data_IF_280846851433
#
_entry.id   IF_280846851433
#
_cell.length_a   1.000
_cell.length_b   1.000
_cell.length_c   1.000
_cell.angle_alpha   90.00
_cell.angle_beta   90.00
_cell.angle_gamma   90.00
#
_symmetry.space_group_name_H-M   'P 1'
#
loop_
_entity.id
_entity.type
_entity.pdbx_description
1 polymer ?
#
# COMPACT_ATOMS: atom_id res chain seq x y z
N UNK A 1 9.36 6.32 2.19
CA UNK A 1 8.44 7.61 1.78
C UNK A 1 9.24 8.97 2.05
N UNK A 2 10.15 8.84 3.44
CA UNK A 2 11.07 9.58 3.87
C UNK A 2 11.94 10.51 2.79
N UNK A 3 12.70 9.54 1.54
CA UNK A 3 13.71 9.68 0.86
C UNK A 3 13.20 9.96 -0.61
N UNK A 4 12.23 9.38 -0.47
CA UNK A 4 11.99 9.84 -2.40
C UNK A 4 10.61 10.40 -2.06
N UNK A 5 10.19 11.50 -3.84
CA UNK A 5 9.10 11.91 -4.39
C UNK A 5 7.99 11.48 -4.27
N UNK A 6 8.01 10.13 -4.92
CA UNK A 6 6.80 8.86 -5.38
C UNK A 6 7.98 7.87 -4.57
N UNK A 7 6.85 6.63 -3.96
CA UNK A 7 6.91 5.57 -3.74
C UNK A 7 6.66 4.03 -4.58
N UNK A 8 6.80 3.39 -5.49
CA UNK A 8 6.28 2.36 -5.86
C UNK A 8 6.00 1.17 -4.95
N UNK A 9 5.05 0.79 -4.73
CA UNK A 9 5.38 -0.70 -3.87
C UNK A 9 4.96 -1.76 -4.78
N UNK A 10 5.29 -2.95 -4.59
CA UNK A 10 5.10 -4.50 -5.55
C UNK A 10 4.55 -5.63 -4.69
N UNK A 11 3.58 -5.98 -5.04
CA UNK A 11 2.98 -7.47 -4.24
C UNK A 11 2.64 -6.96 -2.98
N UNK A 12 2.78 -6.25 -2.31
CA UNK A 12 1.83 -5.67 -0.72
C UNK A 12 0.75 -5.74 -0.96
N UNK A 13 0.04 -5.16 -1.60
CA UNK A 13 -1.29 -5.24 -2.18
C UNK A 13 -1.07 -6.37 -3.26
N UNK A 14 -1.85 -7.21 -3.20
CA UNK A 14 -2.21 -8.52 -4.58
C UNK A 14 -2.77 -8.27 -5.95
N UNK A 15 -1.53 -9.01 -6.23
CA UNK A 15 -2.33 -8.49 -7.64
C UNK A 15 -2.67 -9.65 -8.50
N UNK A 16 -3.39 -9.87 -9.60
CA UNK A 16 -4.18 -10.98 -9.86
C UNK A 16 -3.46 -12.19 -10.16
N UNK A 17 -2.46 -12.91 -9.54
CA UNK A 17 -1.46 -13.42 -9.12
C UNK A 17 -1.40 -13.78 -7.83
N UNK A 18 -2.24 -13.47 -6.78
CA UNK A 18 -2.47 -13.90 -5.36
C UNK A 18 -2.13 -15.24 -5.42
N UNK A 19 -1.38 -15.65 -4.53
CA UNK A 19 -0.71 -17.11 -4.14
C UNK A 19 -0.85 -17.24 -2.55
N UNK A 20 -0.65 -18.71 -2.08
CA UNK A 20 -0.56 -19.06 -0.76
C UNK A 20 1.33 -18.70 -0.87
N UNK A 21 1.91 -19.39 -1.69
CA UNK A 21 3.34 -19.33 -1.62
C UNK A 21 3.77 -17.87 -0.80
N UNK A 22 3.98 -18.63 -0.05
CA UNK A 22 4.89 -17.19 0.98
C UNK A 22 5.69 -16.07 0.35
N UNK A 23 6.82 -16.97 -0.31
CA UNK A 23 7.82 -16.19 -0.61
C UNK A 23 7.98 -16.29 -2.08
N UNK A 24 8.49 -15.40 -2.89
CA UNK A 24 8.43 -15.95 -4.55
C UNK A 24 9.79 -16.56 -4.52
N UNK A 25 10.95 -17.03 -3.88
CA UNK A 25 11.97 -18.17 -3.97
C UNK A 25 11.90 -19.06 -2.63
N UNK A 26 11.22 -19.77 -1.90
CA UNK A 26 10.20 -20.78 -1.47
C UNK A 26 9.75 -21.48 -2.25
N UNK A 27 9.16 -22.30 -1.54
CA UNK A 27 8.20 -23.60 -1.82
C UNK A 27 7.29 -24.07 -0.70
N UNK A 28 7.26 -22.83 0.19
CA UNK A 28 6.44 -22.92 1.12
C UNK A 28 4.86 -22.54 1.54
N UNK A 29 4.11 -22.46 1.83
CA UNK A 29 2.53 -21.60 1.58
C UNK A 29 2.03 -21.94 2.88
N UNK A 30 1.70 -20.74 2.93
CA UNK A 30 0.99 -19.92 4.48
C UNK A 30 0.01 -18.76 3.39
N UNK A 31 -1.51 -18.42 4.01
CA UNK A 31 -2.30 -17.79 3.68
C UNK A 31 -1.76 -16.65 4.45
N UNK A 32 -1.08 -16.81 5.65
CA UNK A 32 -0.72 -15.82 6.91
C UNK A 32 0.16 -14.80 6.39
N UNK A 33 1.28 -15.14 5.08
CA UNK A 33 2.26 -14.13 4.73
C UNK A 33 1.56 -13.30 3.56
N UNK A 34 0.22 -13.27 3.13
CA UNK A 34 -0.53 -12.22 2.19
C UNK A 34 -1.97 -11.88 3.80
N UNK A 35 -2.13 -12.41 4.23
CA UNK A 35 -3.56 -11.86 5.06
C UNK A 35 -2.84 -11.27 6.46
N UNK A 36 -1.78 -11.90 6.94
CA UNK A 36 -1.28 -11.34 8.37
C UNK A 36 -1.99 -12.69 9.91
N UNK A 37 -0.83 -12.72 10.12
CA UNK A 37 -0.86 -13.54 11.28
C UNK A 37 -0.40 -12.70 12.72
N UNK A 38 1.16 -12.67 12.81
CA UNK A 38 1.71 -11.82 13.95
C UNK A 38 1.55 -10.96 13.26
N UNK A 39 1.72 -10.42 12.72
CA UNK A 39 2.02 -8.77 12.26
C UNK A 39 0.46 -8.23 12.02
N UNK A 40 -0.08 -7.18 11.90
CA UNK A 40 -1.79 -6.57 11.80
C UNK A 40 -1.71 -6.11 10.07
N UNK A 41 -1.19 -7.12 9.62
CA UNK A 41 -0.37 -7.07 8.10
C UNK A 41 -1.90 -6.81 7.23
N UNK A 42 -2.96 -6.91 7.94
CA UNK A 42 -4.16 -6.46 6.72
C UNK A 42 -4.53 -5.27 7.37
N UNK A 43 -4.36 -4.27 8.54
CA UNK A 43 -4.62 -3.25 8.34
C UNK A 43 -3.56 -2.35 8.19
N UNK A 44 -2.34 -2.99 7.94
CA UNK A 44 -1.59 -2.25 7.04
C UNK A 44 -1.43 -1.80 5.49
N UNK A 45 -2.14 -2.96 5.08
CA UNK A 45 -2.85 -3.46 3.65
C UNK A 45 -4.50 -2.32 3.48
N UNK A 46 -5.03 -2.35 4.60
CA UNK A 46 -6.13 -1.39 4.28
C UNK A 46 -5.88 0.03 4.13
N UNK A 47 -4.83 0.28 4.98
CA UNK A 47 -3.95 1.96 5.28
C UNK A 47 -3.07 2.20 3.39
N UNK A 48 -2.56 1.10 3.38
CA UNK A 48 -1.62 1.24 2.54
C UNK A 48 -2.47 1.65 0.62
N UNK A 49 -3.94 1.07 0.77
CA UNK A 49 -4.79 1.10 -0.06
C UNK A 49 -5.67 2.44 0.01
N UNK A 50 -5.75 3.04 0.92
CA UNK A 50 -6.43 4.14 1.11
C UNK A 50 -5.36 5.28 0.88
N UNK A 51 -4.25 5.05 0.96
CA UNK A 51 -3.01 5.98 0.71
C UNK A 51 -2.60 5.64 -0.96
N UNK A 52 -2.78 5.17 -1.32
CA UNK A 52 -2.66 4.99 -3.17
C UNK A 52 -3.29 6.27 -3.68
N UNK A 53 -2.33 6.73 -4.35
CA UNK A 53 -2.66 7.23 -5.53
C UNK A 53 -2.94 6.57 -7.29
N UNK A 54 -2.93 5.51 -7.15
CA UNK A 54 -2.14 4.98 -8.59
C UNK A 54 -4.52 4.22 -8.96
N UNK A 55 -3.93 3.48 -9.59
CA UNK A 55 -5.60 3.16 -10.09
C UNK A 55 -5.34 1.69 -9.90
N UNK A 56 -6.93 1.13 -9.22
CA UNK A 56 -7.16 -0.64 -9.20
C UNK A 56 -6.61 -1.42 -10.23
N UNK A 57 -6.62 -1.12 -11.37
CA UNK A 57 -5.96 -1.68 -12.16
C UNK A 57 -4.59 -1.95 -12.36
N UNK A 58 -3.79 -1.17 -12.17
CA UNK A 58 -2.01 -1.33 -11.80
C UNK A 58 -2.09 -2.40 -10.75
N UNK A 59 -3.05 -1.73 -9.23
CA UNK A 59 -2.93 -3.18 -8.58
C UNK A 59 -3.46 -4.44 -8.97
N UNK A 60 -4.49 -4.42 -10.00
CA UNK A 60 -4.95 -6.02 -10.33
C UNK A 60 -4.19 -6.25 -11.07
N UNK A 61 -3.20 -5.78 -12.38
CA UNK A 61 -2.43 -6.30 -13.26
C UNK A 61 -1.34 -6.53 -13.03
N UNK A 62 -0.82 -5.54 -12.14
CA UNK A 62 0.75 -5.33 -11.69
C UNK A 62 1.35 -5.00 -10.04
N UNK A 63 -0.16 -5.52 -9.08
CA UNK A 63 0.30 -5.71 -7.84
C UNK A 63 1.09 -4.46 -7.35
N UNK A 64 0.83 -3.07 -8.23
CA UNK A 64 1.60 -2.08 -7.91
C UNK A 64 0.80 -0.73 -7.30
N UNK A 65 1.27 -0.38 -5.97
CA UNK A 65 0.87 0.63 -5.29
C UNK A 65 1.74 2.34 -5.67
N UNK A 66 1.39 3.12 -5.71
CA UNK A 66 2.13 4.46 -5.88
C UNK A 66 1.73 5.73 -4.65
N UNK A 67 2.62 5.51 -3.88
CA UNK A 67 2.52 6.26 -2.82
C UNK A 67 3.21 7.85 -2.51
N UNK A 68 2.61 9.08 -2.53
CA UNK A 68 3.67 10.18 -2.55
C UNK A 68 4.26 10.28 -0.89
N UNK A 69 5.69 10.46 -1.64
CA UNK A 69 6.98 10.94 -0.80
C UNK A 69 5.94 11.90 0.67
N UNK A 70 6.72 11.97 1.57
CA UNK A 70 6.20 12.87 2.97
C UNK A 70 6.48 14.13 2.14
N UNK A 71 7.61 14.29 1.51
CA UNK A 71 7.93 15.92 0.88
C UNK A 71 6.74 16.23 0.09
N UNK A 72 6.04 15.61 -0.83
CA UNK A 72 4.80 15.84 -1.16
C UNK A 72 3.33 16.37 -0.42
N UNK A 73 3.64 16.18 0.96
CA UNK A 73 2.06 16.29 1.16
C UNK A 73 1.92 17.72 1.97
N UNK A 74 0.61 18.20 1.41
CA UNK A 74 0.46 19.19 1.84
C UNK A 74 -0.42 19.36 3.09
N UNK A 75 -0.01 19.99 3.93
CA UNK A 75 -0.78 19.94 5.30
C UNK A 75 -0.91 21.13 6.06
N UNK A 76 -0.87 21.99 5.06
CA UNK A 76 -1.38 23.54 5.39
C UNK A 76 -2.94 23.69 5.63
N UNK A 77 -3.04 23.36 6.80
CA UNK A 77 -4.65 23.88 7.41
C UNK A 77 -5.02 24.98 6.86
N UNK A 78 -6.07 25.00 6.26
CA UNK A 78 -7.17 26.04 6.28
C UNK A 78 -8.19 25.63 7.45
N UNK A 79 -7.28 25.80 8.86
CA UNK A 79 -8.01 26.63 10.03
C UNK A 79 -9.41 27.45 9.13
N UNK A 80 -10.84 26.78 10.05
CA UNK A 80 -12.10 26.94 9.54
C UNK A 80 -11.97 28.46 9.71
N UNK A 81 -11.71 29.30 8.30
CA UNK A 81 -12.59 30.66 7.90
C UNK A 81 -14.41 30.46 8.92
N UNK A 82 -14.56 30.53 10.38
CA UNK A 82 -15.57 30.75 11.07
C UNK A 82 -15.84 32.04 10.65
N UNK A 83 -15.89 32.62 9.11
CA UNK A 83 -17.47 34.16 9.50
C UNK A 83 -18.03 33.85 9.51
N UNK A 84 -18.51 33.65 10.72
CA UNK A 84 -20.32 34.04 11.44
C UNK A 84 -20.11 34.55 12.43
#
# INVERSE_FOLDING_TARGET
MSLCEVVHVYEFLPSRRKTELCHYYQRFYDAACTLGAYHPLLYEKNLVKRMNQGSDHDIYTHGRVSLPGFRQLNCTHTAGVNNH
#
